data_IF_641108299602
#
_entry.id   IF_641108299602
#
_cell.length_a   1.000
_cell.length_b   1.000
_cell.length_c   1.000
_cell.angle_alpha   90.00
_cell.angle_beta   90.00
_cell.angle_gamma   90.00
#
_symmetry.space_group_name_H-M   'P 1'
#
loop_
_entity.id
_entity.type
_entity.pdbx_description
1 polymer ?
#
# COMPACT_ATOMS: atom_id res chain seq x y z
N UNK A 1 6.79 2.78 6.48
CA UNK A 1 5.72 2.69 5.59
C UNK A 1 6.19 3.15 4.18
N UNK A 2 6.61 4.59 4.02
CA UNK A 2 6.89 4.84 3.09
C UNK A 2 8.43 4.19 1.78
N UNK A 3 9.43 3.61 2.86
CA UNK A 3 10.13 3.00 2.17
C UNK A 3 9.61 1.61 1.52
N UNK A 4 8.64 0.89 2.19
CA UNK A 4 7.74 -0.18 1.62
C UNK A 4 7.07 0.33 0.15
N UNK A 5 6.56 1.06 0.01
CA UNK A 5 5.11 1.43 -0.62
C UNK A 5 6.24 1.96 -2.27
N UNK A 6 7.51 2.80 -1.39
CA UNK A 6 8.78 3.39 -2.38
C UNK A 6 9.02 2.11 -3.45
N UNK A 7 9.34 1.03 -2.47
CA UNK A 7 9.65 -0.26 -3.24
C UNK A 7 9.45 -1.06 -4.01
N UNK A 8 7.90 -1.24 -3.85
CA UNK A 8 6.51 -1.61 -4.19
C UNK A 8 6.56 -0.71 -5.71
N UNK A 9 6.66 0.49 -5.67
CA UNK A 9 6.30 1.50 -6.59
C UNK A 9 7.31 1.35 -8.26
N UNK A 10 8.60 0.82 -7.74
CA UNK A 10 10.08 0.79 -8.18
C UNK A 10 9.51 -0.30 -8.60
N UNK A 11 9.19 -1.47 -8.28
CA UNK A 11 8.97 -2.79 -9.17
C UNK A 11 7.84 -3.03 -9.47
N UNK A 12 6.61 -2.14 -9.44
CA UNK A 12 5.90 -2.45 -10.55
C UNK A 12 6.35 -1.32 -11.81
N UNK A 13 7.07 -0.59 -11.59
CA UNK A 13 7.76 0.75 -13.24
C UNK A 13 8.73 -0.37 -13.53
N UNK A 14 9.34 -1.66 -12.69
CA UNK A 14 10.06 -2.48 -14.09
C UNK A 14 9.13 -3.68 -14.67
N UNK A 15 7.72 -3.63 -14.46
CA UNK A 15 6.88 -4.48 -14.74
C UNK A 15 6.45 -4.14 -16.66
N UNK A 16 6.05 -5.30 -17.05
CA UNK A 16 5.70 -4.58 -18.87
C UNK A 16 4.30 -3.69 -18.78
N UNK A 17 4.38 -3.22 -19.48
CA UNK A 17 3.27 -1.66 -19.59
C UNK A 17 2.36 -2.46 -19.52
N UNK A 18 1.35 -3.37 -20.09
CA UNK A 18 -0.01 -3.73 -19.34
C UNK A 18 -0.16 -3.91 -17.72
N UNK A 19 0.90 -4.92 -16.95
CA UNK A 19 0.66 -5.11 -15.80
C UNK A 19 0.92 -3.73 -14.81
N UNK A 20 2.08 -3.12 -15.68
CA UNK A 20 2.59 -1.47 -14.94
C UNK A 20 1.01 -0.96 -14.72
N UNK A 21 0.36 -0.59 -16.01
CA UNK A 21 -0.72 0.26 -15.75
C UNK A 21 -1.88 -0.15 -15.05
N UNK A 22 -1.83 -1.52 -15.15
CA UNK A 22 -3.19 -2.37 -14.30
C UNK A 22 -2.60 -1.81 -12.91
N UNK A 23 -1.58 -2.08 -12.30
CA UNK A 23 -1.05 -2.38 -10.84
C UNK A 23 -1.43 -0.31 -10.40
N UNK A 24 -0.86 0.48 -11.39
CA UNK A 24 -0.69 1.79 -10.71
C UNK A 24 -2.75 2.18 -11.31
N UNK A 25 -3.39 1.59 -12.11
CA UNK A 25 -4.39 2.14 -12.22
C UNK A 25 -6.00 1.05 -10.74
N UNK A 26 -4.99 0.05 -10.37
CA UNK A 26 -5.80 -1.03 -9.17
C UNK A 26 -5.32 -0.26 -7.52
N UNK A 27 -3.97 0.32 -7.86
CA UNK A 27 -3.51 1.32 -6.41
C UNK A 27 -4.91 2.12 -6.47
N UNK A 28 -4.71 3.20 -7.19
CA UNK A 28 -5.68 4.36 -7.31
C UNK A 28 -7.24 4.19 -7.25
N UNK A 29 -7.12 3.12 -7.55
CA UNK A 29 -8.63 2.70 -7.37
C UNK A 29 -9.00 2.25 -5.95
N UNK A 30 -8.41 1.86 -5.23
CA UNK A 30 -8.78 1.41 -3.72
C UNK A 30 -7.87 1.77 -2.57
N UNK A 31 -6.56 2.92 -3.06
CA UNK A 31 -6.25 4.07 -2.20
C UNK A 31 -6.51 5.60 -2.54
N UNK A 32 -7.03 5.41 -3.60
CA UNK A 32 -7.94 6.96 -4.00
C UNK A 32 -7.13 7.86 -4.28
N UNK A 33 -5.42 7.81 -4.49
CA UNK A 33 -4.10 8.51 -4.55
C UNK A 33 -3.70 7.91 -5.26
N UNK A 34 -2.82 8.46 -6.31
CA UNK A 34 -1.33 7.78 -7.15
C UNK A 34 -0.49 7.81 -5.74
N UNK A 35 0.58 6.72 -6.28
CA UNK A 35 1.51 6.12 -6.02
C UNK A 35 2.42 7.74 -5.11
N UNK A 36 2.87 8.48 -6.39
CA UNK A 36 3.61 9.71 -5.91
C UNK A 36 2.91 10.57 -4.89
N UNK A 37 1.45 10.91 -4.98
CA UNK A 37 0.75 11.68 -3.77
C UNK A 37 0.83 10.38 -2.83
N UNK A 38 0.43 9.36 -2.72
CA UNK A 38 0.74 8.72 -1.45
C UNK A 38 2.32 8.82 -0.58
N UNK A 39 3.17 8.83 -1.97
CA UNK A 39 4.74 8.98 -1.12
C UNK A 39 5.25 10.31 -0.30
N UNK A 40 4.35 11.16 -0.95
CA UNK A 40 4.76 12.54 -0.55
C UNK A 40 3.80 12.75 0.75
N UNK A 41 2.61 12.23 0.70
CA UNK A 41 2.33 12.38 2.24
C UNK A 41 3.04 11.40 3.18
N UNK A 42 3.21 10.44 3.04
CA UNK A 42 3.65 9.85 3.75
C UNK A 42 5.60 10.44 4.04
N UNK A 43 5.83 11.01 3.58
CA UNK A 43 7.34 12.31 3.58
C UNK A 43 6.64 13.19 4.46
N UNK A 44 5.51 14.44 4.52
CA UNK A 44 5.48 15.32 5.33
C UNK A 44 4.86 14.48 6.46
N UNK A 45 3.99 13.39 6.42
CA UNK A 45 4.01 12.55 7.87
C UNK A 45 4.86 12.51 8.54
N UNK A 46 6.20 11.54 8.07
CA UNK A 46 7.49 11.37 8.58
C UNK A 46 8.11 12.73 9.30
N UNK A 47 7.81 14.47 8.46
CA UNK A 47 8.30 15.56 8.91
C UNK A 47 7.74 15.79 10.16
N UNK A 48 6.58 15.08 10.60
CA UNK A 48 5.79 15.62 11.66
C UNK A 48 4.68 16.85 10.81
N UNK A 49 4.43 17.74 9.54
CA UNK A 49 3.99 18.36 8.99
C UNK A 49 2.30 17.65 8.22
N UNK A 50 1.49 17.90 9.64
CA UNK A 50 0.49 16.64 9.37
C UNK A 50 -0.61 18.26 9.48
N UNK A 51 -0.65 19.13 9.84
CA UNK A 51 -1.60 20.35 9.63
C UNK A 51 -2.26 20.32 8.12
N UNK A 52 -3.71 20.24 9.00
CA UNK A 52 -5.01 20.70 7.39
C UNK A 52 -4.70 19.03 6.66
N UNK A 53 -3.78 17.87 6.62
CA UNK A 53 -3.83 17.10 6.08
C UNK A 53 -5.20 15.77 6.85
N UNK A 54 -5.80 15.56 5.62
CA UNK A 54 -6.81 14.18 5.66
C UNK A 54 -5.61 13.20 5.14
N UNK A 55 -5.30 12.30 5.97
CA UNK A 55 -4.40 11.23 5.40
C UNK A 55 -5.37 9.77 5.27
N UNK A 56 -6.09 9.74 4.38
CA UNK A 56 -7.17 8.29 4.18
C UNK A 56 -5.96 6.83 4.31
N UNK A 57 -5.10 7.07 5.79
CA UNK A 57 -4.58 6.17 5.47
C UNK A 57 -5.73 4.46 5.93
N UNK A 58 -6.72 4.31 5.82
CA UNK A 58 -7.88 3.58 5.78
C UNK A 58 -7.70 2.72 3.94
N UNK A 59 -7.78 3.85 3.38
CA UNK A 59 -7.37 3.67 1.87
C UNK A 59 -6.34 2.84 1.51
N UNK A 60 -5.38 2.99 2.10
CA UNK A 60 -4.32 2.11 1.68
C UNK A 60 -4.24 0.61 2.62
N UNK A 61 -4.47 0.75 3.77
CA UNK A 61 -4.85 -0.64 4.08
C UNK A 61 -5.96 -1.57 3.38
N UNK A 62 -6.88 -0.81 2.74
CA UNK A 62 -8.13 -1.54 1.44
C UNK A 62 -7.15 -2.10 0.26
N UNK A 63 -5.92 -0.97 -0.07
CA UNK A 63 -5.48 -1.50 -1.12
C UNK A 63 -4.58 -2.73 -1.04
N UNK A 64 -3.88 -2.74 0.22
CA UNK A 64 -3.40 -4.12 0.53
C UNK A 64 -4.01 -4.83 0.97
N UNK A 65 -5.53 -5.18 1.24
CA UNK A 65 -6.48 -6.19 1.56
C UNK A 65 -6.84 -6.48 -0.03
N UNK A 66 -6.82 -5.70 -0.69
CA UNK A 66 -7.19 -6.25 -2.24
C UNK A 66 -5.63 -6.91 -2.43
N UNK A 67 -4.87 -6.52 -2.00
CA UNK A 67 -3.68 -7.24 -2.99
C UNK A 67 -3.28 -8.74 -2.14
N UNK A 68 -3.96 -9.10 -1.04
CA UNK A 68 -4.44 -10.12 -0.29
C UNK A 68 -5.59 -11.40 -1.20
N UNK A 69 -6.63 -11.06 -1.80
CA UNK A 69 -7.43 -11.20 -2.39
C UNK A 69 -7.15 -11.82 -4.14
N UNK A 70 -6.14 -11.09 -4.32
CA UNK A 70 -5.52 -11.31 -5.45
C UNK A 70 -4.86 -12.26 -5.19
N UNK A 71 -3.77 -12.35 -4.30
CA UNK A 71 -2.97 -13.54 -4.25
C UNK A 71 -3.37 -14.56 -3.76
N UNK A 72 -4.65 -15.05 -3.07
CA UNK A 72 -5.30 -15.84 -3.29
C UNK A 72 -5.89 -16.63 -4.66
N UNK A 73 -6.42 -15.63 -5.59
CA UNK A 73 -6.95 -15.77 -7.00
C UNK A 73 -5.66 -16.81 -7.71
N UNK A 74 -4.42 -16.18 -7.19
CA UNK A 74 -3.06 -16.31 -8.70
C UNK A 74 -2.06 -17.16 -7.97
N UNK A 75 -1.93 -17.17 -7.02
CA UNK A 75 -0.89 -17.95 -6.63
C UNK A 75 -1.04 -19.56 -6.14
N UNK A 76 -0.79 -20.46 -6.73
CA UNK A 76 -1.17 -22.03 -6.55
C UNK A 76 -0.93 -22.90 -5.74
N UNK A 77 0.88 -22.31 -5.66
CA UNK A 77 1.32 -22.85 -5.21
C UNK A 77 1.42 -22.46 -3.19
N UNK A 78 1.15 -23.89 -2.14
CA UNK A 78 0.30 -23.23 -0.93
C UNK A 78 1.67 -22.61 0.01
N UNK A 79 2.49 -22.92 -0.25
CA UNK A 79 4.09 -22.55 0.58
C UNK A 79 4.40 -20.71 0.15
N UNK A 80 4.27 -20.61 -1.04
CA UNK A 80 4.46 -19.22 -2.00
C UNK A 80 2.95 -18.46 -1.66
N UNK A 81 1.98 -18.70 -1.17
CA UNK A 81 0.81 -17.99 -0.99
C UNK A 81 0.54 -17.66 0.38
N UNK A 82 0.99 -18.27 1.37
CA UNK A 82 1.21 -18.21 3.04
C UNK A 82 2.53 -17.77 3.31
N UNK A 83 3.46 -17.35 2.10
CA UNK A 83 4.49 -16.50 2.24
C UNK A 83 4.24 -14.92 1.77
N UNK A 84 3.11 -14.82 0.76
CA UNK A 84 2.84 -14.11 -0.27
C UNK A 84 1.32 -13.23 1.14
N UNK A 85 0.77 -13.46 1.65
CA UNK A 85 -0.25 -13.55 2.47
C UNK A 85 0.18 -13.49 4.09
N UNK A 86 1.31 -13.48 4.58
CA UNK A 86 1.51 -13.34 5.68
C UNK A 86 2.74 -11.74 5.36
N UNK A 87 3.42 -11.54 4.37
CA UNK A 87 3.91 -10.34 3.94
C UNK A 87 2.65 -9.08 3.38
N UNK A 88 1.97 -9.20 2.90
CA UNK A 88 1.04 -8.42 2.77
C UNK A 88 0.06 -7.71 4.60
N UNK A 89 0.01 -9.11 4.79
CA UNK A 89 -0.53 -8.77 6.55
C UNK A 89 0.12 -8.02 7.24
N UNK A 90 1.63 -8.28 7.26
CA UNK A 90 2.23 -7.19 7.60
C UNK A 90 2.04 -5.54 6.94
N UNK A 91 2.08 -5.40 6.37
CA UNK A 91 2.12 -4.17 5.37
C UNK A 91 0.28 -3.53 6.04
N UNK A 92 -0.99 -4.00 6.23
CA UNK A 92 -2.17 -4.07 6.82
C UNK A 92 -1.98 -3.46 8.12
N UNK A 93 -1.16 -4.02 9.21
CA UNK A 93 -0.71 -3.86 10.52
C UNK A 93 0.00 -2.60 10.52
N UNK A 94 1.25 -2.35 9.35
CA UNK A 94 2.32 -1.46 9.57
C UNK A 94 1.19 -0.08 9.15
N UNK A 95 0.55 0.28 8.43
CA UNK A 95 -1.25 0.93 8.03
C UNK A 95 -1.63 1.39 9.05
N UNK A 96 -2.22 -0.12 9.58
CA UNK A 96 -3.39 0.00 10.89
C UNK A 96 -2.58 0.56 12.03
N UNK A 97 -1.50 0.33 12.49
CA UNK A 97 -0.90 1.07 13.36
C UNK A 97 -0.35 2.26 13.22
N UNK A 98 0.13 3.01 12.47
CA UNK A 98 0.40 4.06 12.01
C UNK A 98 -1.16 5.20 12.36
N UNK A 99 -2.38 4.81 11.84
CA UNK A 99 -3.58 5.17 11.53
C UNK A 99 -3.95 5.53 12.88
N UNK A 100 -3.88 4.53 13.85
CA UNK A 100 -4.02 4.62 15.57
C UNK A 100 -3.04 5.13 16.48
N UNK A 101 -1.79 5.23 15.92
CA UNK A 101 -1.02 6.86 16.94
C UNK A 101 -1.56 8.12 15.87
N UNK A 102 -2.02 7.80 15.25
CA UNK A 102 -2.72 9.67 14.14
C UNK A 102 -4.08 9.96 15.16
N UNK A 103 -4.45 9.17 15.22
CA UNK A 103 -6.23 8.96 15.75
C UNK A 103 -6.25 9.55 17.22
N UNK A 104 -5.23 8.77 18.12
CA UNK A 104 -5.32 8.85 19.28
C UNK A 104 -3.88 10.14 19.92
N UNK A 105 -3.59 10.99 18.69
CA UNK A 105 -3.50 12.38 19.20
C UNK A 105 -4.26 13.23 19.15
#
# INVERSE_FOLDING_TARGET
>A
MRTTLNEQAQGWQQRSVFERQWMFREFKKYSTMTTEQWLETLIRLEQEDIEGIDIPLEKLAQFYTHLQDLARGYTKDSEELEQNLATIQGWIEAVNNLNQVLTAK
#
